data_IF_341077303144
#
_entry.id   IF_341077303144
#
_cell.length_a   1.000
_cell.length_b   1.000
_cell.length_c   1.000
_cell.angle_alpha   90.00
_cell.angle_beta   90.00
_cell.angle_gamma   90.00
#
_symmetry.space_group_name_H-M   'P 1'
#
loop_
_entity.id
_entity.type
_entity.pdbx_description
1 polymer ?
#
# COMPACT_ATOMS: atom_id res chain seq x y z
N UNK A 1 40.55 30.34 0.17
CA UNK A 1 40.92 30.74 -0.91
C UNK A 1 42.36 29.42 -2.31
N UNK A 2 42.09 29.16 -2.91
CA UNK A 2 42.79 28.72 -3.93
C UNK A 2 41.63 28.32 -4.84
N UNK A 3 41.59 28.94 -6.48
CA UNK A 3 41.07 28.78 -6.97
C UNK A 3 41.77 27.78 -8.20
N UNK A 4 41.55 26.56 -8.86
CA UNK A 4 42.08 26.44 -10.03
C UNK A 4 41.12 26.04 -10.91
N UNK A 5 40.89 26.94 -11.98
CA UNK A 5 40.06 26.95 -13.14
C UNK A 5 40.65 26.30 -14.45
N UNK A 6 40.74 25.67 -15.13
CA UNK A 6 40.96 24.41 -16.11
C UNK A 6 40.16 24.63 -16.94
N UNK A 7 40.26 25.54 -18.43
CA UNK A 7 39.03 25.62 -19.28
C UNK A 7 40.01 24.84 -20.55
N UNK A 8 38.58 24.69 -21.74
CA UNK A 8 38.92 24.41 -22.81
C UNK A 8 38.84 22.89 -23.37
N UNK A 9 37.95 22.18 -24.13
CA UNK A 9 38.22 21.84 -25.29
C UNK A 9 36.42 22.22 -25.95
N UNK A 10 36.39 22.93 -26.95
CA UNK A 10 35.71 22.82 -28.13
C UNK A 10 35.75 21.36 -28.85
N UNK A 11 34.19 20.64 -28.95
CA UNK A 11 34.34 19.65 -29.91
C UNK A 11 32.94 19.68 -30.72
N UNK A 12 32.55 20.61 -31.58
CA UNK A 12 31.33 21.40 -32.12
C UNK A 12 31.79 19.86 -33.35
N UNK A 13 30.58 18.92 -33.60
CA UNK A 13 30.48 18.16 -34.64
C UNK A 13 29.08 17.84 -35.17
N UNK A 14 28.38 19.42 -36.00
CA UNK A 14 27.69 19.50 -36.63
C UNK A 14 27.23 18.50 -37.91
N UNK A 15 26.47 18.21 -38.13
CA UNK A 15 25.51 17.52 -39.51
C UNK A 15 25.38 16.30 -39.55
N UNK A 16 24.11 15.76 -39.11
CA UNK A 16 23.50 14.38 -40.01
C UNK A 16 22.08 15.23 -40.67
N UNK A 17 22.11 15.37 -41.72
CA UNK A 17 20.85 15.73 -42.49
C UNK A 17 20.55 14.56 -43.26
N UNK A 18 19.62 14.14 -42.25
CA UNK A 18 18.60 13.05 -43.15
C UNK A 18 16.93 13.29 -42.30
N UNK A 19 16.54 13.72 -43.67
CA UNK A 19 15.26 13.96 -43.96
C UNK A 19 14.14 12.21 -44.31
N UNK A 20 13.16 12.07 -43.08
CA UNK A 20 12.42 11.41 -44.01
C UNK A 20 11.47 11.21 -42.65
N UNK A 21 9.86 11.71 -43.21
CA UNK A 21 8.79 11.58 -42.29
C UNK A 21 8.97 10.45 -41.33
N UNK A 22 8.35 10.50 -39.79
CA UNK A 22 7.31 9.14 -39.99
C UNK A 22 6.68 10.00 -38.72
N UNK A 23 5.55 10.01 -38.39
CA UNK A 23 4.73 10.46 -37.72
C UNK A 23 4.71 9.49 -36.54
N UNK A 24 5.37 9.15 -35.51
CA UNK A 24 4.75 8.24 -34.19
C UNK A 24 5.27 9.02 -32.96
N UNK A 25 4.50 9.76 -32.27
CA UNK A 25 4.73 10.04 -30.89
C UNK A 25 5.34 8.59 -30.10
N UNK A 26 6.82 8.55 -29.32
CA UNK A 26 7.17 8.05 -28.50
C UNK A 26 6.48 8.28 -27.45
N UNK A 27 4.98 8.08 -27.54
CA UNK A 27 4.75 7.74 -26.12
C UNK A 27 5.10 6.46 -25.18
N UNK A 28 5.65 6.75 -24.43
CA UNK A 28 6.52 5.96 -23.42
C UNK A 28 5.16 5.04 -22.92
N UNK A 29 5.07 3.89 -23.24
CA UNK A 29 4.34 2.72 -22.77
C UNK A 29 4.79 2.87 -21.28
N UNK A 30 4.11 3.85 -20.48
CA UNK A 30 3.56 3.87 -19.34
C UNK A 30 3.30 2.24 -19.00
N UNK A 31 3.67 1.02 -18.55
CA UNK A 31 3.50 -0.06 -18.61
C UNK A 31 2.61 -0.24 -17.05
N UNK A 32 1.07 0.28 -17.58
CA UNK A 32 -0.28 0.20 -16.36
C UNK A 32 0.05 -1.28 -15.94
N UNK A 33 0.00 -1.03 -14.76
CA UNK A 33 0.08 -2.07 -14.07
C UNK A 33 -1.54 -2.21 -14.34
N UNK A 34 -1.98 -4.12 -14.12
CA UNK A 34 -2.80 -3.99 -13.80
C UNK A 34 -3.67 -3.22 -13.13
N UNK A 35 -5.14 -2.75 -13.76
CA UNK A 35 -5.84 -2.09 -12.73
C UNK A 35 -6.48 -3.11 -12.29
N UNK A 36 -6.40 -3.32 -11.10
CA UNK A 36 -7.50 -4.62 -10.21
C UNK A 36 -8.50 -3.83 -9.95
N UNK A 37 -9.88 -4.54 -11.13
CA UNK A 37 -11.30 -3.48 -10.59
C UNK A 37 -11.91 -4.07 -9.37
N UNK A 38 -12.01 -3.28 -8.22
CA UNK A 38 -12.39 -3.44 -7.50
C UNK A 38 -13.84 -3.65 -7.51
N UNK A 39 -14.40 -4.69 -6.70
CA UNK A 39 -16.03 -4.43 -6.62
C UNK A 39 -16.17 -3.83 -5.75
N UNK A 40 -16.73 -1.93 -5.91
CA UNK A 40 -17.29 -1.13 -5.61
C UNK A 40 -18.36 -1.44 -4.53
N UNK A 41 -18.09 -2.03 -3.48
CA UNK A 41 -19.22 -2.15 -1.83
C UNK A 41 -18.76 -1.79 -0.98
N UNK A 42 -18.83 -0.17 -1.12
CA UNK A 42 -18.94 0.97 -0.28
C UNK A 42 -19.92 1.41 0.67
N UNK A 43 -21.31 0.50 0.61
CA UNK A 43 -21.96 0.75 1.84
C UNK A 43 -22.28 0.57 2.60
N UNK A 44 -21.93 0.01 3.29
CA UNK A 44 -21.69 -0.35 4.73
C UNK A 44 -20.29 0.06 6.21
N UNK A 45 -19.42 0.59 4.51
CA UNK A 45 -17.91 1.54 5.45
C UNK A 45 -17.64 2.09 6.76
N UNK A 46 -17.18 1.88 7.21
CA UNK A 46 -16.82 2.91 8.39
C UNK A 46 -16.16 3.92 7.94
N UNK A 47 -16.42 5.04 7.73
CA UNK A 47 -15.33 6.30 7.27
C UNK A 47 -14.28 6.65 7.77
N UNK A 48 -14.44 7.03 9.09
CA UNK A 48 -13.14 6.73 10.32
C UNK A 48 -11.89 5.86 9.85
N UNK A 49 -12.42 4.49 10.05
CA UNK A 49 -11.30 3.38 9.85
C UNK A 49 -11.03 3.72 8.29
N UNK A 50 -12.30 3.89 7.49
CA UNK A 50 -11.36 3.95 6.00
C UNK A 50 -10.41 4.59 5.34
N UNK A 51 -10.79 5.90 6.38
CA UNK A 51 -9.52 7.32 5.95
C UNK A 51 -8.42 6.67 7.10
N UNK A 52 -8.34 5.61 7.94
CA UNK A 52 -7.55 5.59 8.65
C UNK A 52 -6.15 4.54 8.00
N UNK A 53 -7.13 3.89 7.35
CA UNK A 53 -6.72 2.57 6.48
C UNK A 53 -6.05 3.46 5.29
N UNK A 54 -6.58 4.44 3.97
CA UNK A 54 -6.34 5.32 3.17
C UNK A 54 -5.09 5.98 3.54
N UNK A 55 -4.79 6.44 4.57
CA UNK A 55 -3.11 6.91 5.06
C UNK A 55 -1.96 5.88 5.12
N UNK A 56 -2.32 4.55 4.68
CA UNK A 56 -1.48 3.77 5.06
C UNK A 56 -0.42 4.43 4.02
N UNK A 57 0.88 3.42 3.76
CA UNK A 57 2.03 3.65 2.84
C UNK A 57 1.80 2.42 2.59
N UNK A 58 1.33 1.81 1.06
CA UNK A 58 0.82 0.41 0.85
C UNK A 58 1.96 0.49 -0.23
N UNK A 59 2.22 -0.81 -0.21
CA UNK A 59 3.17 -1.54 -1.58
C UNK A 59 2.27 -1.25 -3.32
N UNK A 60 3.36 -0.88 -4.20
CA UNK A 60 3.27 -0.67 -5.19
C UNK A 60 2.20 -1.31 -5.55
N UNK A 61 0.68 -0.92 -6.21
CA UNK A 61 -0.39 -1.73 -6.94
C UNK A 61 -1.61 -2.02 -6.08
N UNK A 62 -1.16 -1.61 -4.52
CA UNK A 62 -2.21 -2.11 -3.31
C UNK A 62 -2.91 -0.72 -3.03
N UNK A 63 -4.70 -0.23 -3.42
CA UNK A 63 -4.94 0.77 -2.46
C UNK A 63 -6.39 0.04 -1.64
N UNK A 64 -6.78 0.84 -0.63
CA UNK A 64 -7.66 0.74 0.10
C UNK A 64 -9.78 1.06 -0.31
N UNK A 65 -9.73 -0.22 -0.81
CA UNK A 65 -11.39 0.24 -0.64
C UNK A 65 -12.02 0.50 -0.33
N UNK A 66 -11.90 -0.07 1.25
CA UNK A 66 -12.97 0.22 2.07
C UNK A 66 -12.34 -0.06 3.69
N UNK A 67 -13.20 0.48 4.86
CA UNK A 67 -13.11 -0.53 5.92
C UNK A 67 -14.15 -0.37 6.66
N UNK A 68 -14.14 -2.10 7.50
CA UNK A 68 -15.07 -1.54 8.52
C UNK A 68 -15.22 -1.78 9.97
N UNK A 69 -15.49 -1.59 10.81
CA UNK A 69 -15.27 -1.98 12.58
C UNK A 69 -16.08 -2.59 12.93
N UNK A 70 -16.00 -3.49 13.45
CA UNK A 70 -17.11 -4.30 14.83
C UNK A 70 -16.36 -4.07 16.08
N UNK A 71 -17.56 -3.83 17.05
CA UNK A 71 -17.07 -3.81 18.20
C UNK A 71 -17.65 -4.64 18.96
N UNK A 72 -16.12 -5.62 19.28
CA UNK A 72 -16.83 -6.84 20.44
C UNK A 72 -16.99 -6.80 21.79
N UNK A 73 -18.03 -6.10 21.99
CA UNK A 73 -18.38 -5.94 23.80
C UNK A 73 -18.58 -6.98 24.41
N UNK A 74 -18.43 -8.25 24.01
CA UNK A 74 -18.28 -9.35 25.19
C UNK A 74 -17.04 -9.96 26.07
N UNK A 75 -15.68 -9.21 24.95
CA UNK A 75 -14.68 -8.98 25.50
C UNK A 75 -14.23 -8.36 26.78
N UNK A 76 -13.97 -8.12 27.94
CA UNK A 76 -13.22 -6.98 28.71
C UNK A 76 -11.43 -7.03 28.78
N UNK A 77 -11.02 -6.07 28.47
CA UNK A 77 -11.56 -4.92 27.95
C UNK A 77 -12.29 -4.50 26.57
N UNK A 78 -13.47 -4.09 26.32
CA UNK A 78 -14.06 -3.94 24.85
C UNK A 78 -12.65 -4.07 24.25
N UNK A 79 -13.15 -4.66 22.76
CA UNK A 79 -12.07 -4.50 21.33
C UNK A 79 -13.25 -4.55 20.43
N UNK A 80 -12.35 -3.74 19.31
CA UNK A 80 -13.24 -3.45 17.89
C UNK A 80 -12.24 -4.23 16.94
N UNK A 81 -12.52 -5.17 16.05
CA UNK A 81 -12.30 -6.03 15.34
C UNK A 81 -12.21 -4.56 13.94
N UNK A 82 -11.02 -4.98 13.13
CA UNK A 82 -11.05 -3.88 12.41
C UNK A 82 -10.47 -4.12 10.79
N UNK A 83 -11.73 -4.90 9.83
CA UNK A 83 -11.57 -5.32 8.88
C UNK A 83 -11.34 -4.29 7.46
N UNK A 84 -10.21 -4.44 6.72
CA UNK A 84 -9.92 -3.43 5.81
C UNK A 84 -9.96 -4.54 4.48
N UNK A 85 -10.56 -4.02 3.55
CA UNK A 85 -10.31 -4.22 1.91
C UNK A 85 -9.38 -3.42 1.39
N UNK A 86 -8.79 -4.33 0.82
CA UNK A 86 -7.98 -3.69 -0.44
C UNK A 86 -7.70 -4.13 -2.26
N UNK A 87 -7.78 -3.11 -2.55
CA UNK A 87 -7.35 -3.76 -4.15
C UNK A 87 -6.44 -3.61 -4.64
N UNK A 88 -6.04 -4.53 -4.86
CA UNK A 88 -4.79 -5.27 -5.60
C UNK A 88 -5.17 -6.70 -6.69
N UNK A 89 -4.08 -6.96 -7.28
CA UNK A 89 -3.78 -8.49 -7.93
C UNK A 89 -2.90 -9.65 -7.37
N UNK A 90 -3.46 -10.34 -7.06
CA UNK A 90 -2.31 -11.51 -6.73
C UNK A 90 -1.56 -11.25 -5.36
N UNK A 91 -2.51 -10.27 -4.50
CA UNK A 91 -2.01 -10.29 -2.96
C UNK A 91 -2.04 -11.03 -2.13
N UNK A 92 -1.23 -12.14 -2.39
CA UNK A 92 -0.50 -13.66 -1.09
C UNK A 92 0.24 -13.45 -0.29
N UNK A 93 0.36 -14.67 0.80
CA UNK A 93 1.56 -14.64 1.40
C UNK A 93 2.64 -13.40 2.14
N UNK A 94 3.56 -13.10 1.85
CA UNK A 94 4.31 -11.94 2.37
C UNK A 94 3.71 -10.63 1.73
N UNK A 95 3.18 -10.91 0.76
CA UNK A 95 2.56 -9.01 -0.11
C UNK A 95 1.50 -8.72 0.66
N UNK A 96 0.72 -9.58 1.30
CA UNK A 96 -0.73 -9.26 2.39
C UNK A 96 -0.20 -9.11 3.33
N UNK A 97 0.87 -9.57 4.14
CA UNK A 97 1.71 -9.28 5.02
C UNK A 97 1.72 -8.10 5.01
N UNK A 98 2.97 -7.56 4.04
CA UNK A 98 3.48 -6.20 3.91
C UNK A 98 2.34 -5.24 4.28
N UNK A 99 1.28 -5.52 3.47
CA UNK A 99 0.41 -4.36 3.21
C UNK A 99 -0.55 -4.36 4.67
N UNK A 100 -0.63 -5.43 5.20
CA UNK A 100 -1.35 -4.91 6.61
C UNK A 100 -0.31 -4.96 7.79
N UNK A 101 0.98 -4.73 7.27
CA UNK A 101 1.77 -4.36 8.45
C UNK A 101 1.48 -2.82 8.17
N UNK A 102 1.72 -2.17 6.94
CA UNK A 102 1.68 -0.95 6.51
C UNK A 102 0.55 -0.30 7.49
N UNK A 103 -1.13 -1.03 6.91
CA UNK A 103 -1.89 -0.61 7.70
C UNK A 103 -1.50 -0.48 9.28
N UNK A 104 -1.07 -1.46 9.95
CA UNK A 104 -1.43 -1.52 11.39
C UNK A 104 -0.16 -0.11 12.16
N UNK A 105 0.82 -0.11 11.38
CA UNK A 105 1.71 1.01 11.87
C UNK A 105 0.66 2.06 11.62
N UNK A 106 0.36 2.33 10.68
CA UNK A 106 -0.75 3.69 10.53
C UNK A 106 -2.09 3.26 11.22
N UNK A 107 -2.98 2.54 11.78
CA UNK A 107 -3.93 2.39 12.67
C UNK A 107 -3.66 2.49 13.77
N UNK A 108 -2.29 1.76 14.32
CA UNK A 108 -2.08 2.18 15.85
C UNK A 108 -2.22 3.29 16.48
N UNK A 109 -1.23 4.31 16.23
CA UNK A 109 -1.64 5.64 17.19
C UNK A 109 -2.59 6.28 16.46
N UNK A 110 -3.74 5.60 15.69
CA UNK A 110 -5.45 6.71 15.59
C UNK A 110 -6.13 6.34 16.67
N UNK A 111 -7.09 6.85 16.93
CA UNK A 111 -8.22 6.77 17.95
C UNK A 111 -8.69 5.42 18.04
N UNK A 112 -9.04 4.51 16.76
CA UNK A 112 -8.88 3.07 16.67
C UNK A 112 -7.54 2.31 17.49
N UNK A 113 -6.71 2.16 17.32
CA UNK A 113 -5.94 1.52 17.44
C UNK A 113 -5.41 1.49 19.05
N UNK A 114 -5.71 1.86 19.81
CA UNK A 114 -5.93 1.26 21.31
C UNK A 114 -7.21 0.13 21.40
N UNK A 115 -8.42 0.40 20.65
CA UNK A 115 -8.95 -0.54 20.78
C UNK A 115 -8.78 -1.62 20.16
N UNK A 116 -7.76 -1.79 18.96
CA UNK A 116 -7.86 -2.84 18.11
C UNK A 116 -7.93 -4.28 19.02
N UNK A 117 -8.80 -5.33 18.36
CA UNK A 117 -8.20 -6.44 19.07
C UNK A 117 -7.74 -7.32 17.90
N UNK A 118 -8.55 -7.03 16.69
CA UNK A 118 -7.96 -7.93 15.16
C UNK A 118 -8.06 -7.04 14.32
N UNK A 119 -6.81 -6.75 13.33
CA UNK A 119 -6.99 -6.28 11.86
C UNK A 119 -7.45 -7.12 11.25
N UNK A 120 -8.13 -7.62 9.91
CA UNK A 120 -8.23 -8.19 8.72
C UNK A 120 -7.73 -7.24 7.79
N UNK A 121 -6.66 -8.06 6.83
CA UNK A 121 -6.62 -7.74 5.54
C UNK A 121 -7.32 -8.28 4.17
N UNK A 122 -8.35 -8.31 3.75
CA UNK A 122 -8.87 -8.84 3.06
C UNK A 122 -8.77 -8.24 1.29
N UNK A 123 -7.91 -9.03 0.24
CA UNK A 123 -7.89 -8.76 -0.76
C UNK A 123 -9.39 -8.95 -1.38
N UNK A 124 -9.31 -8.29 -2.46
CA UNK A 124 -11.07 -7.83 -3.31
C UNK A 124 -11.44 -7.68 -4.86
N UNK A 125 -9.76 -7.39 -5.11
CA UNK A 125 -9.22 -6.80 -6.28
C UNK A 125 -9.15 -7.99 -7.76
N UNK A 126 -9.28 -8.99 -7.23
CA UNK A 126 -8.32 -10.43 -7.80
C UNK A 126 -9.77 -11.69 -8.05
N UNK A 127 -8.94 -12.63 -9.24
CA UNK A 127 -10.27 -13.30 -9.58
C UNK A 127 -9.90 -14.33 -7.87
N UNK A 128 -9.65 -14.04 -6.62
CA UNK A 128 -9.54 -15.06 -5.69
C UNK A 128 -9.49 -14.22 -4.50
N UNK A 129 -10.08 -14.23 -3.66
CA UNK A 129 -10.17 -13.75 -2.62
C UNK A 129 -8.92 -14.21 -1.27
N UNK A 130 -7.83 -13.31 -0.66
CA UNK A 130 -7.03 -13.30 -0.15
C UNK A 130 -7.51 -12.78 1.01
N UNK A 131 -7.17 -13.81 2.26
CA UNK A 131 -7.67 -12.56 3.89
C UNK A 131 -6.29 -13.13 4.65
N UNK A 132 -6.03 -12.35 5.42
CA UNK A 132 -5.14 -12.42 6.75
C UNK A 132 -5.65 -11.98 8.19
N UNK A 133 -5.65 -12.37 9.51
CA UNK A 133 -6.02 -11.63 10.37
C UNK A 133 -4.60 -11.26 11.11
N UNK A 134 -4.42 -10.57 11.66
CA UNK A 134 -3.64 -10.15 12.66
C UNK A 134 -4.32 -9.56 14.07
N UNK A 135 -3.33 -10.11 15.10
CA UNK A 135 -3.79 -10.03 16.45
C UNK A 135 -3.22 -8.18 16.85
N UNK A 136 -3.85 -7.63 17.29
CA UNK A 136 -3.22 -6.26 18.16
C UNK A 136 -2.02 -6.45 18.92
N UNK A 137 -2.26 -7.66 19.80
CA UNK A 137 -1.42 -8.05 21.00
C UNK A 137 -0.02 -8.30 20.16
N UNK A 138 0.05 -7.90 18.80
CA UNK A 138 1.54 -8.69 17.85
C UNK A 138 1.72 -7.37 17.58
N UNK A 139 1.26 -5.82 17.43
CA UNK A 139 1.58 -4.91 17.08
C UNK A 139 2.60 -4.36 17.96
N UNK A 140 4.44 -4.17 17.50
CA UNK A 140 4.65 -3.07 18.13
C UNK A 140 5.24 -1.53 17.02
N UNK A 141 4.63 -0.19 17.17
CA UNK A 141 4.92 0.48 16.05
C UNK A 141 6.42 0.78 15.91
N UNK A 142 6.92 0.45 16.76
CA UNK A 142 8.73 0.39 16.64
C UNK A 142 9.16 -0.71 16.45
N UNK A 143 8.67 -1.47 15.87
CA UNK A 143 9.80 -2.84 15.31
C UNK A 143 9.32 -2.51 13.36
N UNK A 144 10.48 -3.04 13.04
CA UNK A 144 10.54 -2.96 11.59
C UNK A 144 9.37 -3.55 10.81
N UNK A 145 9.14 -3.73 9.81
CA UNK A 145 7.85 -4.35 8.96
C UNK A 145 8.50 -6.03 8.84
N UNK A 146 9.51 -5.87 8.63
CA UNK A 146 10.16 -7.53 8.52
C UNK A 146 9.72 -7.84 10.12
N UNK A 147 10.01 -7.39 11.13
CA UNK A 147 9.74 -8.26 12.66
C UNK A 147 8.62 -8.01 12.75
N UNK A 148 7.29 -7.72 12.20
CA UNK A 148 5.86 -7.77 12.46
C UNK A 148 5.53 -9.22 11.15
N UNK A 149 6.01 -8.81 9.88
CA UNK A 149 6.11 -10.25 8.74
C UNK A 149 6.36 -11.24 9.54
N UNK A 150 7.42 -11.50 10.66
CA UNK A 150 7.49 -12.59 11.35
C UNK A 150 6.84 -13.08 12.39
N UNK A 151 6.47 -12.43 13.10
CA UNK A 151 5.37 -12.22 13.86
C UNK A 151 3.92 -12.83 13.49
N UNK A 152 4.35 -12.94 12.30
CA UNK A 152 2.84 -13.67 11.94
C UNK A 152 3.07 -15.06 11.17
N UNK A 153 3.24 -16.03 12.22
CA UNK A 153 2.85 -17.23 11.33
C UNK A 153 1.21 -17.83 11.20
N UNK A 154 1.33 -18.22 10.48
CA UNK A 154 -0.42 -19.21 10.01
C UNK A 154 -0.81 -19.74 10.17
#
# INVERSE_FOLDING_TARGET
>A
MKRTVTALALGATLLLAGCSSEDTSSAAEASAAPTATCPGDANADDPTATVIAKSATLPSGVTVDGAVTKLNSGQTPSTVDLTVRVCASDLDGDALKDTASAIAVTAKPSLLGSMIGVLTVTEVGGDSVHTTNFQAENWDPAQPADSHRAAWTS
#
